data_IF_993599308990
#
_entry.id   IF_993599308990
#
_cell.length_a   1.000
_cell.length_b   1.000
_cell.length_c   1.000
_cell.angle_alpha   90.00
_cell.angle_beta   90.00
_cell.angle_gamma   90.00
#
_symmetry.space_group_name_H-M   'P 1'
#
loop_
_entity.id
_entity.type
_entity.pdbx_description
1 polymer ?
#
# COMPACT_ATOMS: atom_id res chain seq x y z
N UNK A 1 89.89 -26.65 22.63
CA UNK A 1 89.35 -26.33 21.06
C UNK A 1 87.67 -27.40 21.31
N UNK A 2 86.32 -26.35 21.79
CA UNK A 2 84.97 -27.12 21.67
C UNK A 2 84.56 -26.23 20.63
N UNK A 3 84.14 -26.93 19.35
CA UNK A 3 82.72 -25.87 18.53
C UNK A 3 81.55 -26.22 19.45
N UNK A 4 80.58 -25.13 18.89
CA UNK A 4 79.51 -25.09 19.65
C UNK A 4 78.48 -26.07 18.50
N UNK A 5 77.68 -26.45 18.73
CA UNK A 5 76.41 -27.16 17.67
C UNK A 5 75.32 -25.78 17.67
N UNK A 6 75.65 -25.49 16.18
CA UNK A 6 74.79 -24.50 15.99
C UNK A 6 73.42 -25.64 15.12
N UNK A 7 71.95 -25.45 15.39
CA UNK A 7 70.89 -25.80 14.80
C UNK A 7 70.00 -26.61 15.24
N UNK A 8 68.93 -26.43 16.02
CA UNK A 8 67.96 -26.39 15.14
C UNK A 8 67.10 -24.70 15.99
N UNK A 9 66.61 -24.07 15.49
CA UNK A 9 65.27 -23.46 15.68
C UNK A 9 63.96 -24.50 16.16
N UNK A 10 63.72 -24.90 17.25
CA UNK A 10 62.68 -25.28 17.65
C UNK A 10 61.22 -24.12 16.72
N UNK A 11 61.05 -25.11 16.09
CA UNK A 11 59.76 -24.63 15.45
C UNK A 11 58.47 -24.31 16.00
N UNK A 12 58.29 -23.64 17.29
CA UNK A 12 57.18 -23.41 18.00
C UNK A 12 56.39 -22.62 16.99
N UNK A 13 55.96 -23.46 16.07
CA UNK A 13 54.64 -23.36 14.86
C UNK A 13 53.33 -23.31 15.71
N UNK A 14 53.42 -22.13 16.75
CA UNK A 14 51.88 -22.07 17.40
C UNK A 14 51.04 -21.77 15.93
N UNK A 15 50.30 -22.80 14.88
CA UNK A 15 49.57 -22.72 14.43
C UNK A 15 48.27 -23.23 15.00
N UNK A 16 47.61 -22.28 15.76
CA UNK A 16 46.32 -23.00 16.19
C UNK A 16 45.76 -21.70 15.80
N UNK A 17 45.05 -22.82 14.42
CA UNK A 17 43.99 -21.81 14.06
C UNK A 17 42.92 -20.71 14.53
N UNK A 18 43.19 -19.44 13.79
CA UNK A 18 41.98 -18.95 14.50
C UNK A 18 40.80 -19.12 13.81
N UNK A 19 39.89 -20.24 14.18
CA UNK A 19 38.98 -19.96 13.56
C UNK A 19 37.52 -21.23 14.19
N UNK A 20 37.68 -21.41 15.09
CA UNK A 20 36.30 -21.80 16.03
C UNK A 20 35.42 -21.54 16.51
N UNK A 21 36.00 -20.07 17.24
CA UNK A 21 34.70 -19.46 17.96
C UNK A 21 33.60 -18.23 17.30
N UNK A 22 34.12 -18.08 16.16
CA UNK A 22 33.31 -17.46 15.05
C UNK A 22 32.07 -18.00 14.19
N UNK A 23 32.23 -19.78 14.08
CA UNK A 23 31.57 -20.52 13.59
C UNK A 23 30.14 -20.72 14.49
N UNK A 24 30.58 -20.85 15.97
CA UNK A 24 29.36 -20.75 17.08
C UNK A 24 28.72 -19.95 17.69
N UNK A 25 29.67 -18.75 17.08
CA UNK A 25 29.12 -17.48 17.65
C UNK A 25 27.45 -17.03 16.92
N UNK A 26 28.20 -17.08 15.28
CA UNK A 26 27.21 -17.01 14.61
C UNK A 26 25.99 -18.17 14.44
N UNK A 27 26.39 -19.36 14.72
CA UNK A 27 25.12 -19.79 14.84
C UNK A 27 24.31 -19.87 15.96
N UNK A 28 24.90 -19.46 17.05
CA UNK A 28 23.90 -19.20 18.36
C UNK A 28 23.53 -17.45 17.81
N UNK A 29 24.05 -16.81 17.14
CA UNK A 29 23.62 -15.82 16.35
C UNK A 29 22.27 -15.58 15.91
N UNK A 30 22.16 -16.38 14.88
CA UNK A 30 21.31 -17.09 14.13
C UNK A 30 19.97 -17.47 14.77
N UNK A 31 20.49 -18.57 15.79
CA UNK A 31 19.10 -18.69 16.54
C UNK A 31 18.50 -18.11 17.48
N UNK A 32 19.40 -17.21 17.82
CA UNK A 32 18.67 -16.29 18.50
C UNK A 32 17.93 -14.70 18.02
N UNK A 33 18.43 -14.69 16.47
CA UNK A 33 17.68 -13.94 15.62
C UNK A 33 16.07 -14.44 14.96
N UNK A 34 16.07 -16.21 14.92
CA UNK A 34 15.14 -16.72 14.88
C UNK A 34 14.25 -16.70 15.54
N UNK A 35 14.42 -17.31 17.21
CA UNK A 35 13.77 -16.99 18.20
C UNK A 35 13.07 -15.43 18.56
N UNK A 36 13.76 -14.27 17.74
CA UNK A 36 13.61 -12.50 17.85
C UNK A 36 12.28 -13.27 17.07
N UNK A 37 12.31 -13.10 15.65
CA UNK A 37 11.60 -13.30 14.80
C UNK A 37 9.99 -13.78 14.67
N UNK A 38 10.46 -14.96 16.01
CA UNK A 38 9.49 -15.76 16.27
C UNK A 38 8.34 -14.80 16.97
N UNK A 39 9.06 -14.16 18.15
CA UNK A 39 8.35 -13.33 19.45
C UNK A 39 7.87 -11.99 18.67
N UNK A 40 8.20 -11.67 17.72
CA UNK A 40 7.79 -10.32 16.72
C UNK A 40 6.66 -10.61 15.91
N UNK A 41 6.64 -12.46 15.37
CA UNK A 41 5.56 -12.18 14.47
C UNK A 41 4.29 -12.97 15.81
N UNK A 42 4.59 -13.32 16.74
CA UNK A 42 3.51 -13.30 17.96
C UNK A 42 2.92 -12.22 18.07
N UNK A 43 3.62 -11.40 18.43
CA UNK A 43 3.37 -9.97 19.07
C UNK A 43 1.99 -9.18 17.84
N UNK A 44 2.90 -9.34 16.54
CA UNK A 44 2.15 -8.93 15.53
C UNK A 44 0.42 -9.44 15.67
N UNK A 45 0.93 -10.89 15.36
CA UNK A 45 -0.79 -11.13 15.58
C UNK A 45 -1.61 -10.77 16.55
N UNK A 46 -1.20 -10.47 17.83
CA UNK A 46 -1.80 -10.19 18.96
C UNK A 46 -2.29 -8.70 18.85
N UNK A 47 -1.74 -7.71 18.15
CA UNK A 47 -2.00 -6.81 18.07
C UNK A 47 -2.84 -6.74 17.09
N UNK A 48 -2.77 -7.71 15.94
CA UNK A 48 -3.75 -7.69 15.14
C UNK A 48 -4.98 -7.97 15.54
N UNK A 49 -5.32 -9.38 16.13
CA UNK A 49 -6.31 -9.50 17.11
C UNK A 49 -6.83 -8.47 17.69
N UNK A 50 -6.22 -7.53 18.11
CA UNK A 50 -6.82 -6.54 19.34
C UNK A 50 -7.41 -5.68 18.63
N UNK A 51 -6.98 -5.27 17.55
CA UNK A 51 -7.35 -4.06 16.42
C UNK A 51 -8.51 -4.72 16.14
N UNK A 52 -8.64 -6.29 15.43
CA UNK A 52 -10.05 -6.58 15.18
C UNK A 52 -11.19 -6.66 15.67
N UNK A 53 -11.02 -7.15 17.42
CA UNK A 53 -11.69 -6.51 18.37
C UNK A 53 -12.58 -5.17 18.54
N UNK A 54 -11.67 -4.43 18.78
CA UNK A 54 -11.55 -3.17 19.04
C UNK A 54 -12.81 -2.45 17.64
N UNK A 55 -12.19 -2.76 16.80
CA UNK A 55 -13.59 -2.34 15.79
C UNK A 55 -14.63 -3.02 15.45
N UNK A 56 -14.63 -4.57 16.05
CA UNK A 56 -15.83 -4.64 16.36
C UNK A 56 -16.99 -4.67 17.33
N UNK A 57 -15.83 -3.92 18.61
CA UNK A 57 -16.75 -3.54 19.31
C UNK A 57 -17.12 -1.72 19.28
N UNK A 58 -16.27 -1.15 18.66
CA UNK A 58 -16.54 0.25 18.15
C UNK A 58 -18.03 0.34 17.51
N UNK A 59 -18.01 -1.47 16.30
CA UNK A 59 -19.11 -1.26 15.29
C UNK A 59 -20.66 -1.79 15.94
N UNK A 60 -20.66 -2.46 17.20
CA UNK A 60 -21.81 -2.49 17.76
C UNK A 60 -21.83 -1.61 18.75
N UNK A 61 -21.22 -0.82 19.25
CA UNK A 61 -21.57 0.95 20.23
C UNK A 61 -22.13 1.60 18.91
N UNK A 62 -21.99 1.56 17.56
CA UNK A 62 -22.08 2.50 16.54
C UNK A 62 -23.78 1.87 16.22
N UNK A 63 -23.89 0.55 16.33
CA UNK A 63 -25.01 0.21 15.77
C UNK A 63 -26.18 0.09 17.04
N UNK A 64 -25.69 0.32 18.38
CA UNK A 64 -26.59 -0.02 19.53
C UNK A 64 -27.06 1.83 19.53
N UNK A 65 -26.36 3.04 19.21
CA UNK A 65 -26.74 4.17 19.30
C UNK A 65 -27.24 4.48 18.74
N UNK A 66 -27.50 3.78 17.32
CA UNK A 66 -28.37 4.13 16.09
C UNK A 66 -29.65 3.63 16.55
N UNK A 67 -29.13 2.21 16.86
CA UNK A 67 -31.09 1.75 17.46
C UNK A 67 -31.65 2.47 18.06
N UNK A 68 -31.03 3.18 19.22
CA UNK A 68 -31.57 3.83 20.95
C UNK A 68 -31.91 4.99 19.86
N UNK A 69 -31.70 5.81 18.81
CA UNK A 69 -31.68 6.78 18.34
C UNK A 69 -32.73 6.82 17.28
N UNK A 70 -32.94 5.78 16.64
CA UNK A 70 -34.22 5.41 15.88
C UNK A 70 -35.26 5.00 16.50
N UNK A 71 -35.29 3.94 17.71
CA UNK A 71 -36.24 4.25 18.75
C UNK A 71 -36.80 5.45 19.12
N UNK A 72 -35.90 6.70 19.86
CA UNK A 72 -36.48 7.93 20.13
C UNK A 72 -37.30 8.29 19.23
N UNK A 73 -37.05 8.03 17.69
CA UNK A 73 -37.96 8.83 16.59
C UNK A 73 -38.96 8.11 15.78
N UNK A 74 -39.19 6.76 16.33
CA UNK A 74 -39.92 5.97 15.73
C UNK A 74 -41.51 6.91 16.44
N UNK A 75 -42.42 6.68 15.23
CA UNK A 75 -43.66 7.07 15.46
C UNK A 75 -44.56 5.95 16.23
N UNK A 76 -45.19 5.79 17.30
CA UNK A 76 -45.98 5.16 17.79
C UNK A 76 -46.95 3.68 16.78
N UNK A 77 -46.59 2.72 17.15
CA UNK A 77 -46.83 1.48 16.62
C UNK A 77 -48.30 1.64 16.12
N UNK A 78 -49.06 2.27 16.41
CA UNK A 78 -50.74 2.50 16.02
C UNK A 78 -50.62 3.46 15.08
N UNK A 79 -50.08 4.32 15.05
CA UNK A 79 -49.76 5.13 13.81
C UNK A 79 -49.60 4.13 12.51
N UNK A 80 -48.25 3.76 12.51
CA UNK A 80 -47.74 3.07 11.59
C UNK A 80 -49.17 1.56 11.21
N UNK A 81 -49.75 0.97 12.25
CA UNK A 81 -50.32 0.51 11.72
C UNK A 81 -51.99 0.46 11.02
N UNK A 82 -52.02 2.08 11.57
CA UNK A 82 -53.99 2.38 10.56
C UNK A 82 -53.02 3.00 8.80
N UNK A 83 -52.05 2.96 8.75
CA UNK A 83 -51.79 3.05 7.27
C UNK A 83 -52.02 2.26 6.57
N UNK A 84 -52.56 1.88 5.23
CA UNK A 84 -53.46 0.92 4.58
C UNK A 84 -51.82 0.72 4.16
N UNK A 85 -51.67 -0.55 3.42
CA UNK A 85 -50.35 -1.19 3.18
C UNK A 85 -50.52 -1.50 1.12
N UNK A 86 -50.76 0.02 1.04
CA UNK A 86 -51.26 0.00 -0.55
C UNK A 86 -49.78 0.56 -1.46
N UNK A 87 -48.58 0.71 -0.89
CA UNK A 87 -47.24 0.85 -1.50
C UNK A 87 -46.65 -0.24 -1.08
N UNK A 88 -47.15 -1.87 -1.23
CA UNK A 88 -46.45 -3.02 -0.81
C UNK A 88 -45.73 -3.10 -2.16
N UNK A 89 -46.36 -2.79 -3.49
CA UNK A 89 -45.86 -2.77 -5.02
C UNK A 89 -44.67 -2.54 -5.58
N UNK A 90 -44.07 -1.14 -4.32
CA UNK A 90 -42.72 -0.47 -4.68
C UNK A 90 -41.73 -1.25 -3.47
N UNK A 91 -42.25 -1.93 -2.99
CA UNK A 91 -41.03 -2.48 -1.58
C UNK A 91 -40.44 -4.21 -2.70
N UNK A 92 -41.53 -4.53 -3.30
CA UNK A 92 -41.61 -6.13 -4.14
C UNK A 92 -39.74 -6.11 -5.49
N UNK A 93 -39.90 -4.62 -5.77
CA UNK A 93 -38.62 -4.40 -6.75
C UNK A 93 -37.23 -4.33 -6.72
N UNK A 94 -37.54 -3.68 -5.61
CA UNK A 94 -35.94 -3.68 -4.54
C UNK A 94 -35.70 -5.13 -4.01
N UNK A 95 -35.89 -6.09 -3.84
CA UNK A 95 -35.64 -7.26 -3.12
C UNK A 95 -35.20 -7.90 -4.52
N UNK A 96 -35.69 -7.88 -5.45
CA UNK A 96 -35.00 -9.23 -6.84
C UNK A 96 -33.88 -8.60 -6.79
N UNK A 97 -33.46 -7.24 -6.81
CA UNK A 97 -32.06 -6.95 -7.31
C UNK A 97 -30.59 -7.42 -6.13
N UNK A 98 -31.21 -7.76 -4.93
CA UNK A 98 -30.30 -7.47 -3.62
C UNK A 98 -30.22 -9.11 -3.65
N UNK A 99 -30.65 -10.12 -4.36
CA UNK A 99 -30.55 -11.47 -3.88
C UNK A 99 -28.85 -12.04 -4.98
N UNK A 100 -28.50 -11.12 -5.28
CA UNK A 100 -27.28 -11.35 -6.63
C UNK A 100 -25.95 -11.67 -5.69
N UNK A 101 -26.10 -11.11 -4.63
CA UNK A 101 -24.68 -9.87 -4.34
C UNK A 101 -24.21 -11.29 -3.22
N UNK A 102 -25.03 -11.84 -2.27
CA UNK A 102 -23.98 -12.52 -0.88
C UNK A 102 -23.34 -13.78 -1.40
N UNK A 103 -23.08 -13.91 -2.35
CA UNK A 103 -21.77 -15.25 -2.35
C UNK A 103 -21.05 -14.72 -2.83
N UNK A 104 -19.87 -14.56 -1.59
CA UNK A 104 -18.10 -14.81 -1.70
C UNK A 104 -17.23 -13.66 -1.75
N UNK A 105 -17.32 -13.59 -0.34
CA UNK A 105 -16.49 -12.95 0.54
C UNK A 105 -15.86 -13.80 1.13
N UNK A 106 -14.67 -14.48 0.74
CA UNK A 106 -13.46 -15.10 1.80
C UNK A 106 -12.03 -15.74 0.86
N UNK A 107 -11.34 -14.50 0.74
CA UNK A 107 -10.02 -14.95 0.40
C UNK A 107 -9.48 -13.07 0.46
N UNK A 108 -8.41 -13.01 1.87
CA UNK A 108 -7.71 -12.23 2.32
C UNK A 108 -6.65 -12.28 1.48
N UNK A 109 -5.97 -11.59 1.12
CA UNK A 109 -4.55 -11.34 0.04
C UNK A 109 -3.52 -10.33 0.39
N UNK A 110 -3.07 -9.77 1.06
CA UNK A 110 -1.93 -8.74 1.34
C UNK A 110 -1.37 -8.31 0.31
N UNK A 111 -1.25 -7.08 0.23
CA UNK A 111 -0.36 -6.44 -1.25
C UNK A 111 0.86 -5.51 -0.39
N UNK A 112 2.18 -6.37 -0.82
CA UNK A 112 3.39 -5.26 -0.74
C UNK A 112 2.99 -4.83 -2.09
N UNK A 113 3.29 -3.54 -2.11
CA UNK A 113 3.88 -2.38 -2.97
C UNK A 113 5.08 -2.19 -3.32
N UNK A 114 5.71 -2.65 -4.88
CA UNK A 114 6.71 -2.74 -5.71
C UNK A 114 6.56 -1.75 -6.26
N UNK A 115 7.21 -0.66 -7.38
CA UNK A 115 7.40 0.43 -7.83
C UNK A 115 8.20 -0.46 -9.71
N UNK A 116 7.35 0.05 -10.32
CA UNK A 116 7.76 -0.53 -11.85
C UNK A 116 7.72 0.90 -12.68
N UNK A 117 8.94 1.54 -12.97
CA UNK A 117 9.34 2.10 -13.90
C UNK A 117 8.85 2.60 -15.23
N UNK A 118 8.60 3.72 -15.78
CA UNK A 118 7.61 4.13 -16.97
C UNK A 118 8.96 4.43 -17.47
N UNK A 119 9.45 3.15 -18.72
CA UNK A 119 9.87 3.58 -19.81
C UNK A 119 9.37 3.93 -21.26
N UNK A 120 9.59 5.02 -21.48
CA UNK A 120 8.86 5.38 -23.15
C UNK A 120 9.95 6.97 -23.07
N UNK A 121 11.12 7.04 -24.19
CA UNK A 121 11.15 6.97 -25.60
C UNK A 121 10.75 7.77 -26.68
N UNK A 122 11.46 8.63 -27.38
CA UNK A 122 11.08 9.07 -28.23
C UNK A 122 10.52 10.32 -28.41
N UNK A 123 10.91 11.79 -28.62
CA UNK A 123 10.83 12.72 -29.58
C UNK A 123 11.60 13.87 -29.68
N UNK A 124 12.27 13.49 -30.98
CA UNK A 124 13.78 14.17 -30.86
C UNK A 124 12.90 15.41 -32.00
N UNK A 125 12.63 16.76 -31.71
CA UNK A 125 12.13 17.21 -32.85
C UNK A 125 13.25 18.85 -32.74
N UNK A 126 14.12 18.79 -33.94
CA UNK A 126 14.79 19.84 -34.48
C UNK A 126 14.11 21.07 -33.98
N UNK A 127 14.53 22.53 -33.30
CA UNK A 127 14.79 23.37 -33.03
C UNK A 127 14.94 23.98 -34.39
N UNK A 128 14.29 24.74 -35.21
CA UNK A 128 14.37 25.83 -35.89
C UNK A 128 13.59 27.16 -35.91
N UNK A 129 13.71 28.36 -35.77
CA UNK A 129 13.71 29.96 -35.61
C UNK A 129 12.49 30.27 -35.62
N UNK A 130 12.87 30.95 -34.34
CA UNK A 130 11.88 32.03 -33.75
C UNK A 130 12.89 33.77 -33.59
N UNK A 131 13.00 34.18 -34.69
CA UNK A 131 14.32 35.62 -34.66
C UNK A 131 12.69 36.19 -34.77
N UNK A 132 11.62 36.98 -34.07
CA UNK A 132 11.06 38.28 -33.95
C UNK A 132 10.90 38.68 -32.71
N UNK A 133 11.37 39.87 -32.86
CA UNK A 133 11.23 40.74 -31.08
C UNK A 133 10.27 40.71 -30.69
N UNK A 134 9.86 40.40 -29.61
CA UNK A 134 8.55 40.23 -28.87
C UNK A 134 9.31 40.95 -27.62
N UNK A 135 8.52 42.16 -27.04
CA UNK A 135 8.71 43.09 -26.25
C UNK A 135 8.27 42.42 -24.64
N UNK A 136 8.06 41.18 -24.59
CA UNK A 136 7.99 40.62 -23.51
C UNK A 136 9.05 39.68 -23.20
N UNK A 137 10.13 39.73 -23.67
CA UNK A 137 11.39 38.65 -23.35
C UNK A 137 11.87 39.09 -22.03
N UNK A 138 11.91 37.77 -20.81
CA UNK A 138 12.43 38.32 -19.52
C UNK A 138 13.72 37.79 -19.56
N UNK A 139 14.70 37.89 -19.74
CA UNK A 139 15.90 37.32 -19.50
C UNK A 139 16.20 36.62 -18.20
N UNK A 140 16.63 35.28 -18.45
CA UNK A 140 16.64 34.26 -17.23
C UNK A 140 17.48 34.56 -15.96
N UNK A 141 18.36 35.47 -15.98
CA UNK A 141 19.44 35.72 -14.94
C UNK A 141 19.15 36.83 -14.37
N UNK A 142 18.13 38.11 -14.43
CA UNK A 142 17.58 39.02 -14.34
C UNK A 142 16.77 39.14 -13.05
N UNK A 143 16.17 37.91 -12.87
CA UNK A 143 14.63 37.74 -12.38
C UNK A 143 15.00 36.86 -10.96
N UNK A 144 14.20 36.70 -9.74
CA UNK A 144 14.97 35.70 -8.59
C UNK A 144 13.39 34.86 -9.07
N UNK A 145 12.88 34.28 -10.79
CA UNK A 145 11.87 33.61 -11.33
C UNK A 145 12.75 32.39 -11.29
N UNK A 146 12.33 31.29 -10.77
CA UNK A 146 12.81 29.62 -10.90
C UNK A 146 11.74 29.43 -12.52
N UNK A 147 12.94 29.34 -13.46
CA UNK A 147 12.14 28.65 -14.64
C UNK A 147 11.84 27.35 -14.51
N UNK A 148 10.64 26.66 -14.51
CA UNK A 148 10.31 25.30 -14.57
C UNK A 148 10.45 24.62 -15.55
N UNK A 149 11.09 23.79 -16.19
CA UNK A 149 10.77 23.04 -17.47
C UNK A 149 9.56 21.92 -17.55
N UNK A 150 8.68 22.09 -18.03
CA UNK A 150 7.87 20.83 -18.32
C UNK A 150 8.33 19.27 -17.80
N UNK A 151 9.28 19.06 -18.13
CA UNK A 151 9.96 17.75 -17.75
C UNK A 151 10.33 18.02 -16.19
N UNK A 152 10.09 19.06 -15.18
CA UNK A 152 10.41 19.45 -14.01
C UNK A 152 9.29 19.03 -13.42
N UNK A 153 8.42 19.68 -14.19
CA UNK A 153 6.43 19.85 -13.45
C UNK A 153 6.14 18.20 -13.22
N UNK A 154 6.37 17.64 -14.42
CA UNK A 154 6.08 16.52 -14.88
C UNK A 154 6.70 15.34 -13.59
N UNK A 155 7.66 15.32 -12.80
CA UNK A 155 8.92 15.04 -11.63
C UNK A 155 8.23 16.07 -10.27
N UNK A 156 7.96 16.50 -10.61
CA UNK A 156 7.79 17.44 -9.04
C UNK A 156 6.98 16.37 -8.47
N UNK A 157 6.76 16.00 -7.67
CA UNK A 157 6.09 15.06 -6.95
C UNK A 157 4.77 16.07 -5.69
N UNK A 158 3.53 15.94 -6.53
CA UNK A 158 3.01 16.65 -5.51
C UNK A 158 2.69 16.27 -4.08
N UNK A 159 2.15 17.95 -3.61
CA UNK A 159 2.26 17.74 -1.95
C UNK A 159 0.98 16.62 -1.45
N UNK A 160 1.17 16.06 -0.45
CA UNK A 160 0.32 15.37 0.16
C UNK A 160 -0.92 16.24 0.03
N UNK A 161 -1.13 17.51 0.22
CA UNK A 161 -2.50 18.03 0.36
C UNK A 161 -3.17 17.81 -1.14
N UNK A 162 -2.26 18.01 -2.13
CA UNK A 162 -2.31 18.51 -3.47
C UNK A 162 -3.28 16.58 -3.92
N UNK A 163 -2.18 15.96 -3.78
CA UNK A 163 -2.83 14.20 -4.23
C UNK A 163 -4.04 14.34 -3.31
N UNK A 164 -4.29 14.07 -2.06
CA UNK A 164 -5.45 14.52 -1.12
C UNK A 164 -6.57 15.42 -2.02
N UNK A 165 -6.48 16.55 -2.61
CA UNK A 165 -7.29 17.10 -3.27
C UNK A 165 -7.26 16.24 -5.06
N UNK A 166 -6.46 15.42 -5.89
CA UNK A 166 -6.97 14.90 -6.80
C UNK A 166 -7.47 13.95 -6.60
N UNK A 167 -6.77 13.01 -5.56
CA UNK A 167 -7.92 12.22 -4.94
C UNK A 167 -9.06 12.16 -5.07
N UNK A 168 -9.97 13.19 -4.20
CA UNK A 168 -11.08 13.75 -4.37
C UNK A 168 -11.42 13.94 -5.29
N UNK A 169 -11.24 14.74 -6.36
CA UNK A 169 -11.41 15.29 -7.69
C UNK A 169 -11.90 13.63 -8.48
N UNK A 170 -10.80 12.90 -8.48
CA UNK A 170 -11.10 11.76 -9.24
C UNK A 170 -11.89 10.75 -8.73
N UNK A 171 -12.26 10.69 -7.56
CA UNK A 171 -12.79 9.25 -6.96
C UNK A 171 -14.46 9.92 -6.61
N UNK A 172 -14.62 11.14 -6.37
CA UNK A 172 -15.65 11.31 -6.13
C UNK A 172 -16.59 12.42 -6.64
N UNK A 173 -15.94 13.47 -7.82
CA UNK A 173 -16.41 14.21 -9.03
C UNK A 173 -16.74 13.61 -10.01
N UNK A 174 -15.63 12.74 -10.26
CA UNK A 174 -15.34 11.82 -12.01
C UNK A 174 -15.45 10.34 -12.11
N UNK A 175 -16.82 9.98 -11.25
CA UNK A 175 -17.33 8.75 -11.10
C UNK A 175 -17.27 7.73 -12.34
N UNK A 176 -17.22 8.45 -13.54
CA UNK A 176 -17.24 7.76 -14.75
C UNK A 176 -15.76 7.19 -15.41
N UNK A 177 -14.98 8.23 -14.61
CA UNK A 177 -13.31 7.82 -14.87
C UNK A 177 -12.84 6.86 -14.34
N UNK A 178 -13.58 6.18 -13.37
CA UNK A 178 -13.25 5.11 -12.22
C UNK A 178 -13.09 4.00 -13.21
N UNK A 179 -12.27 3.14 -13.47
CA UNK A 179 -11.74 2.26 -14.36
C UNK A 179 -12.40 1.12 -13.37
N UNK A 180 -13.60 0.70 -13.91
CA UNK A 180 -14.56 -0.52 -13.50
C UNK A 180 -14.35 -1.68 -14.19
N UNK A 181 -12.74 -2.62 -13.66
CA UNK A 181 -12.63 -3.55 -14.29
C UNK A 181 -13.56 -4.78 -14.14
N UNK A 182 -13.62 -5.65 -15.30
CA UNK A 182 -14.93 -6.93 -14.99
C UNK A 182 -14.57 -7.82 -14.51
N UNK A 183 -14.87 -8.94 -13.96
CA UNK A 183 -14.68 -10.21 -13.12
C UNK A 183 -13.50 -10.39 -14.02
N UNK A 184 -14.19 -11.03 -15.38
CA UNK A 184 -12.64 -11.37 -16.39
C UNK A 184 -11.73 -10.82 -16.52
N UNK A 185 -11.50 -9.38 -16.77
CA UNK A 185 -10.35 -8.95 -16.66
C UNK A 185 -9.48 -8.85 -15.04
N UNK A 186 -10.26 -8.94 -13.96
CA UNK A 186 -9.49 -9.51 -12.60
C UNK A 186 -8.79 -11.10 -12.54
N UNK A 187 -9.66 -11.68 -13.55
CA UNK A 187 -9.12 -13.50 -13.13
C UNK A 187 -7.72 -13.67 -13.76
N UNK A 188 -8.40 -12.25 -15.50
CA UNK A 188 -7.03 -12.50 -15.82
C UNK A 188 -6.17 -11.98 -15.81
N UNK A 189 -5.89 -11.14 -14.72
CA UNK A 189 -4.76 -10.30 -14.48
C UNK A 189 -4.30 -11.01 -12.76
N UNK A 190 -5.39 -11.92 -12.32
CA UNK A 190 -4.51 -12.56 -11.05
C UNK A 190 -3.78 -13.91 -11.50
N UNK A 191 -4.20 -14.68 -13.17
CA UNK A 191 -3.57 -15.61 -13.65
C UNK A 191 -2.18 -15.07 -14.32
N UNK A 192 -2.47 -14.20 -14.86
CA UNK A 192 -1.25 -13.16 -15.28
C UNK A 192 0.24 -13.40 -14.13
N UNK A 193 -0.37 -12.72 -12.93
CA UNK A 193 0.83 -12.43 -11.79
C UNK A 193 0.94 -14.12 -11.35
N UNK A 194 -0.21 -15.07 -11.40
CA UNK A 194 0.29 -16.36 -11.02
C UNK A 194 1.47 -17.01 -12.00
N UNK A 195 1.18 -16.86 -13.13
CA UNK A 195 2.05 -17.07 -14.03
C UNK A 195 3.46 -16.26 -13.71
N UNK A 196 3.62 -15.69 -13.32
CA UNK A 196 5.36 -14.66 -13.16
C UNK A 196 5.90 -15.13 -12.05
N UNK A 197 5.08 -15.94 -11.16
CA UNK A 197 5.63 -16.10 -9.84
C UNK A 197 5.98 -17.72 -9.83
N UNK A 198 6.07 -18.38 -11.13
CA UNK A 198 6.48 -19.79 -11.37
C UNK A 198 7.64 -19.47 -12.23
#
# INVERSE_FOLDING_TARGET
>A
MEDPPINAFDSSSDDEAPEEISVNSSRQERVAQLKSIQKANREKKEEEREHRRRRNEMFLMQKERKLQELSKRKLPQDVLEGIPAKSSKIIAKDKEENKLSEVNESEVGEAKAEEMGSGSDVSNGEDEGFDEASADFIPLGSTNLAVVTENQVSKMRLNTVQQALNFKESRLYNQKLIPRQTTEERRAKAAKKKANQR
#
